data_IF_270086629032
#
_entry.id   IF_270086629032
#
_cell.length_a   1.000
_cell.length_b   1.000
_cell.length_c   1.000
_cell.angle_alpha   90.00
_cell.angle_beta   90.00
_cell.angle_gamma   90.00
#
_symmetry.space_group_name_H-M   'P 1'
#
loop_
_entity.id
_entity.type
_entity.pdbx_description
1 polymer ?
#
# COMPACT_ATOMS: atom_id res chain seq x y z
N UNK A 1 -23.88 79.67 -47.37
CA UNK A 1 -24.71 78.35 -46.24
C UNK A 1 -24.82 77.14 -46.73
N UNK A 2 -24.89 77.12 -48.15
CA UNK A 2 -25.50 75.80 -48.74
C UNK A 2 -24.16 74.70 -48.90
N UNK A 3 -23.37 75.26 -49.24
CA UNK A 3 -21.31 75.00 -49.36
C UNK A 3 -21.03 74.05 -48.07
N UNK A 4 -21.10 74.84 -47.49
CA UNK A 4 -20.41 74.71 -45.61
C UNK A 4 -21.19 73.33 -44.79
N UNK A 5 -22.80 73.05 -45.39
CA UNK A 5 -23.38 72.33 -44.85
C UNK A 5 -22.87 70.75 -45.49
N UNK A 6 -23.08 71.08 -46.84
CA UNK A 6 -22.27 69.37 -47.44
C UNK A 6 -20.88 69.21 -47.87
N UNK A 7 -19.80 70.09 -46.40
CA UNK A 7 -18.96 69.78 -46.05
C UNK A 7 -18.77 69.13 -45.09
N UNK A 8 -19.49 69.31 -44.11
CA UNK A 8 -19.55 69.16 -42.43
C UNK A 8 -20.45 67.25 -42.82
N UNK A 9 -21.30 67.31 -43.71
CA UNK A 9 -22.31 65.99 -43.16
C UNK A 9 -21.11 65.10 -43.68
N UNK A 10 -20.00 65.57 -44.84
CA UNK A 10 -19.13 64.43 -45.22
C UNK A 10 -18.25 64.37 -44.20
N UNK A 11 -17.82 65.21 -43.41
CA UNK A 11 -17.09 64.75 -42.58
C UNK A 11 -17.59 63.91 -41.74
N UNK A 12 -18.62 63.89 -41.41
CA UNK A 12 -19.54 63.70 -39.94
C UNK A 12 -19.47 61.79 -40.62
N UNK A 13 -20.34 61.63 -41.87
CA UNK A 13 -20.26 59.99 -42.16
C UNK A 13 -18.80 59.70 -42.08
N UNK A 14 -17.92 60.44 -42.75
CA UNK A 14 -16.40 59.44 -42.45
C UNK A 14 -16.63 59.25 -40.86
N UNK A 15 -16.20 60.11 -40.07
CA UNK A 15 -15.86 60.02 -38.78
C UNK A 15 -17.14 58.92 -38.35
N UNK A 16 -18.19 59.02 -38.69
CA UNK A 16 -19.24 58.13 -38.21
C UNK A 16 -19.22 56.34 -38.75
N UNK A 17 -18.68 56.22 -39.82
CA UNK A 17 -17.81 55.09 -40.38
C UNK A 17 -16.66 54.64 -39.72
N UNK A 18 -15.71 55.46 -40.24
CA UNK A 18 -14.61 54.57 -38.85
C UNK A 18 -15.24 54.28 -37.29
N UNK A 19 -15.33 55.16 -36.91
CA UNK A 19 -16.14 55.07 -35.59
C UNK A 19 -16.77 53.39 -35.85
N UNK A 20 -17.60 52.90 -36.57
CA UNK A 20 -18.62 52.12 -36.12
C UNK A 20 -17.69 50.96 -36.51
N UNK A 21 -16.70 51.01 -37.69
CA UNK A 21 -15.72 49.94 -37.49
C UNK A 21 -14.88 49.56 -36.56
N UNK A 22 -14.25 50.59 -35.77
CA UNK A 22 -13.67 50.21 -34.69
C UNK A 22 -14.59 49.88 -33.47
N UNK A 23 -15.79 50.79 -32.86
CA UNK A 23 -16.95 49.68 -32.03
C UNK A 23 -17.23 48.68 -32.69
N UNK A 24 -17.28 47.83 -33.76
CA UNK A 24 -17.30 46.45 -34.46
C UNK A 24 -16.40 45.38 -33.89
N UNK A 25 -14.64 45.99 -34.32
CA UNK A 25 -13.92 45.61 -33.45
C UNK A 25 -13.71 45.05 -32.13
N UNK A 26 -13.88 46.05 -31.73
CA UNK A 26 -14.29 46.46 -30.10
C UNK A 26 -15.18 45.49 -29.28
N UNK A 27 -16.33 45.30 -29.66
CA UNK A 27 -17.45 44.50 -29.59
C UNK A 27 -17.36 43.03 -29.82
N UNK A 28 -16.61 42.65 -31.29
CA UNK A 28 -15.80 41.36 -31.20
C UNK A 28 -14.87 40.90 -30.48
N UNK A 29 -14.01 41.86 -30.01
CA UNK A 29 -12.84 41.22 -28.90
C UNK A 29 -13.68 41.50 -27.80
N UNK A 30 -14.53 42.04 -27.01
CA UNK A 30 -15.13 42.04 -25.59
C UNK A 30 -16.10 40.50 -25.62
N UNK A 31 -16.74 40.26 -26.63
CA UNK A 31 -17.55 38.91 -26.70
C UNK A 31 -16.46 37.79 -26.57
N UNK A 32 -15.34 38.08 -27.28
CA UNK A 32 -14.51 36.68 -27.25
C UNK A 32 -13.63 37.08 -26.05
N UNK A 33 -13.47 38.16 -25.21
CA UNK A 33 -12.74 37.69 -23.95
C UNK A 33 -13.85 37.42 -22.67
N UNK A 34 -15.39 37.67 -23.08
CA UNK A 34 -16.37 37.23 -22.25
C UNK A 34 -16.86 35.94 -22.54
N UNK A 35 -16.87 35.00 -23.73
CA UNK A 35 -16.78 33.44 -24.23
C UNK A 35 -15.37 33.12 -23.38
N UNK A 36 -14.25 33.83 -23.31
CA UNK A 36 -13.21 33.19 -23.14
C UNK A 36 -13.14 33.40 -21.57
N UNK A 37 -13.13 34.43 -21.00
CA UNK A 37 -13.51 34.81 -19.65
C UNK A 37 -14.95 33.28 -18.84
N UNK A 38 -15.91 33.20 -19.43
CA UNK A 38 -16.65 32.44 -19.34
C UNK A 38 -16.26 30.64 -19.09
N UNK A 39 -15.23 30.81 -20.02
CA UNK A 39 -14.78 29.40 -20.47
C UNK A 39 -13.83 28.80 -18.96
N UNK A 40 -13.16 29.64 -18.94
CA UNK A 40 -11.96 29.61 -17.61
C UNK A 40 -12.83 29.70 -16.44
N UNK A 41 -13.82 30.29 -16.47
CA UNK A 41 -14.56 30.38 -15.03
C UNK A 41 -15.25 29.22 -15.28
N UNK A 42 -15.68 28.41 -15.87
CA UNK A 42 -16.40 27.21 -15.78
C UNK A 42 -15.26 26.22 -15.62
N UNK A 43 -14.36 26.34 -16.02
CA UNK A 43 -13.05 25.59 -15.77
C UNK A 43 -12.57 25.21 -14.36
N UNK A 44 -12.28 26.92 -13.76
CA UNK A 44 -11.85 27.38 -12.37
C UNK A 44 -13.38 27.48 -11.62
N UNK A 45 -14.54 27.37 -11.62
CA UNK A 45 -15.19 27.33 -11.03
C UNK A 45 -15.80 25.74 -10.62
N UNK A 46 -15.21 24.80 -11.18
CA UNK A 46 -15.35 23.27 -11.03
C UNK A 46 -13.87 22.60 -10.24
N UNK A 47 -12.86 23.63 -10.22
CA UNK A 47 -11.90 23.27 -9.29
C UNK A 47 -11.49 23.28 -8.11
N UNK A 48 -13.13 24.01 -7.56
CA UNK A 48 -12.74 25.14 -6.31
C UNK A 48 -13.59 23.88 -4.83
N UNK A 49 -14.44 23.44 -4.96
CA UNK A 49 -14.26 22.38 -3.81
C UNK A 49 -14.95 20.75 -4.21
N UNK A 50 -13.63 20.11 -3.45
CA UNK A 50 -13.20 18.74 -3.59
C UNK A 50 -12.64 18.74 -2.42
N UNK A 51 -13.49 18.91 -0.77
CA UNK A 51 -12.86 18.37 0.30
C UNK A 51 -12.69 17.01 0.36
N UNK A 52 -11.35 16.69 0.64
CA UNK A 52 -10.51 15.62 1.47
C UNK A 52 -11.16 14.39 1.11
N UNK A 53 -11.78 14.17 0.25
CA UNK A 53 -12.25 12.45 -0.04
C UNK A 53 -12.24 12.20 -1.40
N UNK A 54 -10.84 12.37 -2.24
CA UNK A 54 -10.06 12.27 -3.21
C UNK A 54 -10.97 10.75 -3.92
N UNK A 55 -11.09 9.57 -2.93
CA UNK A 55 -11.47 8.50 -3.70
C UNK A 55 -12.76 8.32 -3.99
N UNK A 56 -13.76 8.55 -4.65
CA UNK A 56 -14.72 8.08 -4.49
C UNK A 56 -15.13 6.58 -3.95
N UNK A 57 -16.18 6.71 -3.43
CA UNK A 57 -16.77 5.61 -2.54
C UNK A 57 -18.14 4.93 -3.55
N UNK A 58 -18.07 3.73 -3.48
CA UNK A 58 -19.70 3.15 -4.12
C UNK A 58 -20.21 3.10 -3.47
N UNK A 59 -21.88 3.54 -3.79
CA UNK A 59 -22.69 3.46 -3.21
C UNK A 59 -22.93 1.96 -2.04
N UNK A 60 -23.75 2.45 -1.26
CA UNK A 60 -24.35 1.34 -0.35
C UNK A 60 -22.92 0.55 0.41
N UNK A 61 -21.90 1.29 0.08
CA UNK A 61 -20.74 0.79 0.60
C UNK A 61 -20.84 1.12 2.09
N UNK A 62 -20.45 0.66 2.93
CA UNK A 62 -20.31 0.64 4.61
C UNK A 62 -19.01 0.38 4.66
N UNK A 63 -18.38 1.61 5.41
CA UNK A 63 -17.22 1.01 5.91
C UNK A 63 -16.70 0.52 7.53
N UNK A 64 -16.09 -0.15 7.37
CA UNK A 64 -16.00 -1.64 8.33
C UNK A 64 -14.86 -1.90 9.56
N UNK A 65 -13.52 -1.05 8.66
CA UNK A 65 -12.40 -0.60 9.82
C UNK A 65 -11.55 -0.03 8.97
N UNK A 66 -10.58 0.84 9.55
CA UNK A 66 -9.28 1.36 8.78
C UNK A 66 -8.38 1.09 9.62
N UNK A 67 -7.06 0.98 8.97
CA UNK A 67 -5.82 0.39 9.44
C UNK A 67 -4.41 0.98 9.30
N UNK A 68 -3.57 1.09 9.34
CA UNK A 68 -2.43 1.77 9.05
C UNK A 68 -1.29 1.13 9.12
N UNK A 69 -0.29 0.87 8.00
CA UNK A 69 0.85 -0.28 8.03
C UNK A 69 1.79 0.61 7.26
N UNK A 70 3.21 0.00 7.85
CA UNK A 70 4.69 0.30 7.69
C UNK A 70 4.59 -0.40 6.42
N UNK A 71 4.83 -0.27 5.04
CA UNK A 71 5.49 -0.28 3.98
C UNK A 71 6.20 -0.14 2.99
N UNK A 72 7.49 -0.72 2.97
CA UNK A 72 9.09 0.09 2.72
C UNK A 72 9.12 1.42 3.68
N UNK A 73 9.02 1.30 4.84
CA UNK A 73 9.51 3.02 5.88
C UNK A 73 8.26 3.66 5.21
N UNK A 74 7.28 3.64 4.80
CA UNK A 74 6.11 4.54 4.01
C UNK A 74 4.63 3.80 4.85
N UNK A 75 3.83 4.56 5.59
CA UNK A 75 2.69 4.85 6.51
C UNK A 75 1.20 4.60 5.08
N UNK A 76 0.98 4.01 4.74
CA UNK A 76 0.23 3.35 4.16
C UNK A 76 -1.60 3.26 4.76
N UNK A 77 -2.29 3.74 4.44
CA UNK A 77 -3.82 3.80 5.21
C UNK A 77 -4.61 2.94 4.34
N UNK A 78 -5.25 1.80 4.81
CA UNK A 78 -6.28 0.82 4.41
C UNK A 78 -7.46 1.53 4.82
N UNK A 79 -8.46 1.27 4.30
CA UNK A 79 -9.44 1.65 4.37
C UNK A 79 -10.77 -0.24 4.10
N UNK A 80 -11.09 0.00 5.29
CA UNK A 80 -11.74 -2.06 4.59
C UNK A 80 -13.58 -1.23 4.35
N UNK A 81 -13.82 -1.78 3.22
CA UNK A 81 -15.69 -1.61 2.82
C UNK A 81 -16.25 -3.04 2.75
N UNK A 82 -17.65 -2.98 2.98
CA UNK A 82 -18.48 -3.92 2.87
C UNK A 82 -19.61 -3.51 1.96
N UNK A 83 -20.14 -4.43 0.87
CA UNK A 83 -21.11 -3.69 -0.24
C UNK A 83 -21.71 -5.06 -0.67
N UNK A 84 -23.02 -4.84 -0.71
CA UNK A 84 -24.14 -5.72 -1.54
C UNK A 84 -24.16 -6.06 -3.34
N UNK A 85 -23.55 -5.09 -3.68
CA UNK A 85 -23.35 -5.17 -5.26
C UNK A 85 -21.87 -6.26 -5.39
N UNK A 86 -21.84 -6.80 -6.72
CA UNK A 86 -21.16 -7.51 -6.92
C UNK A 86 -19.71 -7.01 -7.31
N UNK A 87 -18.55 -7.84 -7.20
CA UNK A 87 -17.39 -6.95 -7.50
C UNK A 87 -16.71 -5.95 -8.77
N UNK A 88 -17.56 -6.79 -10.11
CA UNK A 88 -17.46 -6.02 -11.37
C UNK A 88 -18.05 -4.72 -11.42
N UNK A 89 -19.62 -4.80 -10.87
CA UNK A 89 -20.16 -3.06 -10.53
C UNK A 89 -19.48 -2.16 -9.96
N UNK A 90 -18.57 -2.48 -8.61
CA UNK A 90 -17.91 -1.88 -7.97
C UNK A 90 -16.42 -1.66 -8.66
N UNK A 91 -15.85 -2.42 -9.52
CA UNK A 91 -14.81 -2.67 -10.57
C UNK A 91 -15.36 -1.33 -11.70
N UNK A 92 -16.30 -1.60 -12.01
CA UNK A 92 -16.49 -0.61 -13.24
C UNK A 92 -16.98 1.29 -12.75
N UNK A 93 -17.59 0.82 -11.97
CA UNK A 93 -17.52 2.20 -10.47
C UNK A 93 -16.44 3.01 -10.62
N UNK A 94 -15.04 2.44 -9.98
CA UNK A 94 -13.82 2.71 -9.57
C UNK A 94 -13.09 3.12 -11.44
N UNK A 95 -13.43 2.17 -12.33
CA UNK A 95 -12.65 2.95 -13.37
C UNK A 95 -13.36 3.72 -14.48
N UNK A 96 -14.38 3.85 -14.19
CA UNK A 96 -15.25 5.17 -15.25
C UNK A 96 -14.96 6.57 -14.39
N UNK A 97 -15.25 6.25 -12.89
CA UNK A 97 -15.24 7.50 -12.23
C UNK A 97 -14.06 8.45 -11.92
N UNK A 98 -12.79 7.50 -11.68
CA UNK A 98 -10.92 7.47 -11.19
C UNK A 98 -10.86 8.26 -12.64
N UNK A 99 -10.89 7.52 -14.28
CA UNK A 99 -10.94 7.88 -15.32
C UNK A 99 -11.65 9.26 -15.50
N UNK A 100 -12.39 9.71 -15.16
CA UNK A 100 -13.06 11.11 -15.66
C UNK A 100 -12.29 12.21 -14.39
N UNK A 101 -11.98 11.86 -13.23
CA UNK A 101 -10.26 12.36 -12.68
C UNK A 101 -9.32 12.26 -12.83
N UNK A 102 -8.91 11.67 -13.82
CA UNK A 102 -7.57 11.98 -14.36
C UNK A 102 -6.91 10.91 -13.60
N UNK A 103 -7.20 9.79 -13.20
CA UNK A 103 -6.49 8.85 -13.12
C UNK A 103 -6.06 8.29 -14.55
N UNK A 104 -4.76 7.35 -13.87
CA UNK A 104 -4.82 6.38 -14.80
C UNK A 104 -5.02 5.14 -14.42
N UNK A 105 -5.51 3.67 -15.04
CA UNK A 105 -5.39 2.65 -14.70
C UNK A 105 -4.29 1.76 -15.04
N UNK A 106 -3.51 0.92 -13.97
CA UNK A 106 -2.16 0.09 -14.96
C UNK A 106 -3.17 -0.64 -15.39
N UNK A 107 -2.36 -1.66 -15.54
CA UNK A 107 -2.95 -2.92 -15.62
C UNK A 107 -1.33 -3.40 -14.81
N UNK A 108 -1.78 -4.08 -13.84
CA UNK A 108 -1.33 -5.18 -13.16
C UNK A 108 -0.77 -6.40 -13.63
N UNK A 109 -1.44 -7.08 -14.65
CA UNK A 109 -0.72 -8.43 -15.34
C UNK A 109 0.23 -8.37 -16.39
N UNK A 110 0.27 -7.26 -17.30
CA UNK A 110 0.86 -6.54 -18.05
C UNK A 110 2.19 -6.32 -17.12
N UNK A 111 2.23 -5.32 -16.34
CA UNK A 111 3.80 -4.99 -15.10
C UNK A 111 3.86 -6.85 -14.86
N UNK A 112 3.38 -7.43 -14.22
CA UNK A 112 3.96 -8.53 -13.57
C UNK A 112 4.42 -9.78 -14.91
N UNK A 113 4.33 -9.75 -16.06
CA UNK A 113 4.19 -10.44 -17.56
C UNK A 113 6.38 -10.12 -17.42
N UNK A 114 6.22 -9.12 -17.35
CA UNK A 114 7.47 -8.16 -17.51
C UNK A 114 8.44 -8.59 -16.35
N UNK A 115 8.09 -8.68 -14.69
CA UNK A 115 8.74 -9.40 -13.89
C UNK A 115 9.27 -10.92 -14.31
N UNK A 116 10.17 -11.15 -14.38
CA UNK A 116 10.65 -12.84 -14.41
C UNK A 116 10.17 -13.81 -13.00
N UNK A 117 8.74 -13.31 -12.44
CA UNK A 117 8.13 -14.40 -11.55
C UNK A 117 7.87 -15.65 -11.99
N UNK A 118 8.78 -16.40 -12.19
CA UNK A 118 8.14 -17.70 -13.08
C UNK A 118 7.35 -18.62 -11.90
N UNK A 119 7.47 -18.23 -10.47
CA UNK A 119 6.29 -19.02 -9.35
C UNK A 119 5.52 -18.30 -9.47
N UNK A 120 4.65 -17.19 -10.35
CA UNK A 120 3.42 -16.54 -9.85
C UNK A 120 2.54 -17.54 -10.47
N UNK A 121 2.49 -18.61 -10.62
CA UNK A 121 1.62 -19.46 -12.12
C UNK A 121 0.57 -20.02 -11.19
N UNK A 122 0.25 -19.74 -10.35
CA UNK A 122 -0.72 -20.18 -9.86
C UNK A 122 -2.27 -19.27 -10.18
N UNK A 123 -2.96 -20.06 -10.66
CA UNK A 123 -4.59 -19.64 -11.25
C UNK A 123 -4.91 -18.80 -10.40
N UNK A 124 -5.25 -19.00 -8.83
CA UNK A 124 -5.58 -17.80 -7.59
C UNK A 124 -4.80 -16.67 -7.65
N UNK A 125 -3.50 -16.52 -7.87
CA UNK A 125 -2.97 -14.88 -8.12
C UNK A 125 -2.93 -14.50 -8.87
N UNK A 126 -3.23 -14.83 -10.44
CA UNK A 126 -3.75 -14.33 -11.80
C UNK A 126 -4.81 -14.17 -11.54
N UNK A 127 -6.26 -14.75 -10.49
CA UNK A 127 -7.08 -14.03 -10.77
C UNK A 127 -7.60 -12.88 -9.52
N UNK A 128 -6.49 -13.31 -8.28
CA UNK A 128 -6.49 -11.95 -7.16
C UNK A 128 -6.17 -10.49 -7.98
N UNK A 129 -5.04 -10.76 -8.99
CA UNK A 129 -4.31 -9.67 -9.73
C UNK A 129 -5.64 -9.20 -10.95
N UNK A 130 -6.50 -9.82 -11.85
CA UNK A 130 -7.21 -9.75 -12.32
C UNK A 130 -8.31 -8.78 -11.42
N UNK A 131 -8.87 -9.23 -10.34
CA UNK A 131 -9.76 -8.69 -9.65
C UNK A 131 -9.21 -7.07 -9.28
N UNK A 132 -8.28 -6.68 -8.98
CA UNK A 132 -7.51 -5.91 -7.94
C UNK A 132 -7.08 -4.59 -8.90
N UNK A 133 -7.09 -3.81 -8.72
CA UNK A 133 -7.39 -2.50 -9.30
C UNK A 133 -6.14 -1.57 -8.90
N UNK A 134 -5.22 -0.97 -9.99
CA UNK A 134 -4.38 0.43 -9.65
C UNK A 134 -4.76 1.65 -10.44
N UNK A 135 -4.34 2.60 -9.82
CA UNK A 135 -4.56 3.85 -10.80
C UNK A 135 -3.48 4.73 -9.77
N UNK A 136 -3.30 5.30 -10.84
CA UNK A 136 -2.13 6.64 -10.77
C UNK A 136 -2.26 7.88 -10.87
N UNK A 137 -1.80 8.76 -10.21
CA UNK A 137 -2.56 10.49 -10.63
C UNK A 137 -1.17 10.83 -9.33
N UNK A 138 -0.17 11.89 -10.01
CA UNK A 138 0.10 12.66 -10.00
C UNK A 138 1.38 12.57 -8.44
N UNK A 139 2.24 10.85 -8.70
CA UNK A 139 2.94 10.69 -7.87
C UNK A 139 1.87 10.28 -6.32
N UNK A 140 0.72 9.78 -6.85
CA UNK A 140 0.42 8.91 -5.63
C UNK A 140 -0.08 7.47 -6.56
N UNK A 141 -0.74 7.07 -5.48
CA UNK A 141 -0.91 5.33 -6.56
C UNK A 141 -2.28 4.98 -4.97
N UNK A 142 -3.07 4.60 -6.13
CA UNK A 142 -4.46 3.64 -5.15
C UNK A 142 -4.34 2.61 -6.17
N UNK A 143 -4.90 2.00 -4.77
CA UNK A 143 -5.01 0.68 -4.80
C UNK A 143 -6.57 -0.17 -4.02
N UNK A 144 -7.08 -0.60 -4.83
CA UNK A 144 -8.51 -1.54 -4.84
C UNK A 144 -8.81 -2.67 -4.62
N UNK A 145 -8.43 -3.88 -3.81
CA UNK A 145 -8.02 -4.84 -3.53
C UNK A 145 -9.73 -5.51 -3.17
N UNK A 146 -9.64 -6.58 -3.25
CA UNK A 146 -11.15 -7.64 -3.72
C UNK A 146 -11.16 -8.41 -2.83
N UNK A 147 -12.03 -8.63 -2.25
CA UNK A 147 -12.29 -10.36 -1.55
C UNK A 147 -12.57 -11.14 -2.37
N UNK A 148 -12.27 -12.25 -2.88
CA UNK A 148 -12.78 -13.56 -3.17
C UNK A 148 -14.00 -13.89 -2.70
N UNK A 149 -14.82 -13.87 -3.43
CA UNK A 149 -16.25 -14.59 -2.91
C UNK A 149 -16.55 -15.60 -2.40
N UNK A 150 -15.29 -16.77 -2.22
CA UNK A 150 -15.76 -17.47 -1.73
C UNK A 150 -15.21 -18.01 -0.11
N UNK A 151 -14.54 -16.21 -0.04
CA UNK A 151 -14.17 -16.14 1.58
C UNK A 151 -15.44 -14.99 2.21
N UNK A 152 -16.31 -14.63 1.15
CA UNK A 152 -17.06 -13.85 1.62
C UNK A 152 -18.47 -14.56 2.91
N UNK A 153 -18.81 -14.68 3.93
CA UNK A 153 -20.06 -15.70 4.19
C UNK A 153 -21.20 -15.09 4.46
N UNK A 154 -21.49 -14.01 4.42
CA UNK A 154 -22.76 -13.33 4.07
C UNK A 154 -23.13 -12.73 2.61
N UNK A 155 -22.63 -12.62 2.21
CA UNK A 155 -23.04 -12.97 0.27
C UNK A 155 -22.37 -11.40 -0.01
N UNK A 156 -21.94 -11.06 0.60
CA UNK A 156 -21.37 -9.18 0.36
C UNK A 156 -19.98 -9.50 -0.17
N UNK A 157 -19.70 -8.02 -0.82
CA UNK A 157 -18.54 -7.89 -1.01
C UNK A 157 -17.44 -7.51 -0.21
N UNK A 158 -16.64 -7.66 -0.03
CA UNK A 158 -15.25 -7.33 0.47
C UNK A 158 -14.37 -6.50 -0.35
N UNK A 159 -14.17 -5.53 0.02
CA UNK A 159 -12.97 -5.06 -0.58
C UNK A 159 -12.08 -3.79 0.29
N UNK A 160 -10.66 -3.23 -0.03
CA UNK A 160 -9.84 -2.26 0.43
C UNK A 160 -9.46 -1.37 -0.59
N UNK A 161 -9.59 -0.15 0.30
CA UNK A 161 -8.49 1.01 -0.78
C UNK A 161 -7.52 1.03 0.37
N UNK A 162 -6.47 0.98 -0.51
CA UNK A 162 -5.06 1.75 0.03
C UNK A 162 -4.36 3.26 -0.67
N UNK A 163 -3.92 4.10 -0.59
CA UNK A 163 -3.35 5.19 -1.29
C UNK A 163 -2.27 5.33 -0.34
N UNK A 164 -1.33 5.56 -1.18
CA UNK A 164 -0.23 6.33 -0.65
C UNK A 164 0.58 7.20 -1.86
N UNK A 165 1.71 7.81 -1.35
CA UNK A 165 2.29 8.59 -2.33
C UNK A 165 3.20 7.80 -2.43
N UNK A 166 3.79 7.63 -4.18
CA UNK A 166 4.85 7.24 -5.10
C UNK A 166 6.22 8.32 -4.26
N UNK A 167 7.02 8.36 -3.66
CA UNK A 167 8.63 9.11 -3.40
C UNK A 167 9.00 8.39 -4.86
N UNK A 168 8.92 9.31 -5.96
CA UNK A 168 9.75 9.09 -7.72
C UNK A 168 11.10 9.34 -6.82
N UNK A 169 11.42 9.85 -6.20
CA UNK A 169 12.98 10.73 -5.68
C UNK A 169 13.42 9.48 -4.96
N UNK A 170 13.15 8.75 -3.92
CA UNK A 170 13.66 7.08 -3.51
C UNK A 170 13.47 6.74 -4.38
N UNK A 171 14.90 6.62 -5.28
CA UNK A 171 14.34 5.08 -6.24
C UNK A 171 13.87 3.90 -5.42
N UNK A 172 12.88 3.68 -5.91
CA UNK A 172 12.57 2.31 -5.74
C UNK A 172 13.68 1.44 -6.24
N UNK A 173 14.14 0.59 -5.63
CA UNK A 173 15.16 -0.68 -5.71
C UNK A 173 13.81 -1.28 -7.56
N UNK A 174 14.84 -0.99 -8.59
CA UNK A 174 14.51 -1.45 -9.69
C UNK A 174 13.57 -2.71 -9.72
N UNK A 175 13.67 -3.97 -8.31
CA UNK A 175 13.32 -5.02 -8.10
C UNK A 175 12.19 -5.15 -7.49
N UNK A 176 12.07 -3.64 -6.51
CA UNK A 176 10.84 -3.99 -4.92
C UNK A 176 9.51 -4.56 -5.53
N UNK A 177 9.36 -6.07 -5.18
CA UNK A 177 7.76 -6.34 -5.70
C UNK A 177 6.98 -5.89 -4.66
N UNK A 178 6.35 -4.94 -4.90
CA UNK A 178 5.72 -4.00 -4.42
C UNK A 178 4.09 -4.13 -4.16
N UNK A 179 3.83 -4.62 -5.68
CA UNK A 179 2.54 -5.46 -5.85
C UNK A 179 2.32 -5.94 -5.17
N UNK A 180 2.89 -7.84 -5.50
CA UNK A 180 1.87 -8.42 -4.21
C UNK A 180 2.12 -7.92 -3.09
N UNK A 181 2.92 -7.52 -2.34
CA UNK A 181 2.20 -7.05 -1.00
C UNK A 181 1.26 -7.09 -0.30
N UNK A 182 0.98 -5.39 -1.32
CA UNK A 182 -0.84 -5.21 -1.19
C UNK A 182 -1.62 -5.98 -1.67
N UNK A 183 -1.67 -6.91 -2.31
CA UNK A 183 -2.75 -7.47 -2.67
C UNK A 183 -3.06 -8.85 -1.95
N UNK A 184 -2.19 -9.18 -0.85
CA UNK A 184 -2.22 -10.18 -0.01
C UNK A 184 -3.37 -9.86 0.55
N UNK A 185 -4.17 -10.29 1.28
CA UNK A 185 -5.42 -10.35 2.48
C UNK A 185 -4.50 -10.62 3.34
N UNK A 186 -4.26 -9.96 5.08
CA UNK A 186 -3.96 -10.74 5.90
C UNK A 186 -5.21 -12.12 6.33
N UNK A 187 -4.30 -13.00 6.15
CA UNK A 187 -4.99 -14.70 6.34
C UNK A 187 -5.14 -14.73 8.30
N UNK A 188 -5.90 -15.07 8.31
CA UNK A 188 -6.47 -15.47 10.15
C UNK A 188 -4.74 -15.78 10.42
N UNK A 189 -4.23 -15.10 11.67
CA UNK A 189 -2.81 -16.01 12.18
C UNK A 189 -3.05 -16.55 12.62
N UNK A 190 -2.07 -17.54 12.40
CA UNK A 190 -2.53 -18.94 13.01
C UNK A 190 -1.93 -19.26 14.32
N UNK A 191 -1.39 -17.94 14.69
CA UNK A 191 -0.93 -17.80 16.07
C UNK A 191 -1.75 -16.47 17.26
N UNK A 192 -1.89 -16.62 18.30
CA UNK A 192 -2.07 -15.11 18.78
C UNK A 192 -0.87 -14.00 18.33
N UNK A 193 -1.54 -13.00 18.60
CA UNK A 193 -0.46 -11.73 18.45
C UNK A 193 -0.72 -10.88 19.67
N UNK A 194 1.09 -11.09 20.06
CA UNK A 194 1.55 -10.38 21.17
C UNK A 194 1.20 -9.27 21.37
N UNK A 195 0.15 -8.30 22.45
CA UNK A 195 -0.23 -7.52 22.49
C UNK A 195 0.96 -6.17 22.51
N UNK A 196 0.72 -5.54 21.42
CA UNK A 196 1.61 -4.27 21.12
C UNK A 196 2.94 -4.61 20.39
N UNK A 197 2.75 -6.00 19.70
CA UNK A 197 3.68 -6.48 18.94
C UNK A 197 3.47 -5.58 17.39
N UNK A 198 4.07 -5.28 16.51
CA UNK A 198 3.84 -4.54 15.45
C UNK A 198 4.43 -5.28 13.89
N UNK A 199 3.80 -6.15 12.93
CA UNK A 199 3.73 -7.16 11.95
C UNK A 199 4.71 -6.09 10.92
N UNK A 200 5.88 -6.97 10.99
CA UNK A 200 6.92 -6.68 9.67
C UNK A 200 6.93 -7.04 8.83
N UNK A 201 6.95 -8.20 8.82
CA UNK A 201 6.98 -9.08 7.36
C UNK A 201 5.92 -10.31 7.08
N UNK A 202 5.09 -10.56 6.35
CA UNK A 202 4.50 -11.70 5.72
C UNK A 202 4.70 -12.32 4.53
N UNK A 203 5.19 -13.82 5.12
CA UNK A 203 5.80 -14.75 3.75
C UNK A 203 4.12 -16.01 3.77
N UNK A 204 4.32 -16.40 1.90
CA UNK A 204 3.64 -17.55 2.27
C UNK A 204 4.13 -18.02 1.10
N UNK A 205 4.37 -19.60 1.08
CA UNK A 205 4.77 -20.47 0.06
C UNK A 205 4.98 -21.80 0.80
N UNK A 206 4.47 -22.43 -0.65
CA UNK A 206 3.69 -23.86 -0.82
C UNK A 206 2.74 -24.86 0.88
N UNK A 207 2.07 -23.76 1.32
CA UNK A 207 1.60 -24.19 2.60
C UNK A 207 2.08 -23.99 3.80
N UNK A 208 3.46 -23.06 3.68
CA UNK A 208 3.87 -22.65 4.81
C UNK A 208 3.51 -21.19 4.86
N UNK A 209 3.44 -20.74 6.21
CA UNK A 209 2.57 -19.03 6.27
C UNK A 209 4.17 -18.81 7.46
N UNK A 210 4.71 -17.62 7.55
CA UNK A 210 5.99 -16.57 7.98
C UNK A 210 5.04 -15.60 8.39
N UNK A 211 5.51 -15.23 9.32
CA UNK A 211 5.22 -13.79 9.93
C UNK A 211 6.08 -13.31 11.14
N UNK A 212 6.60 -12.43 10.62
CA UNK A 212 7.32 -11.51 11.69
C UNK A 212 7.20 -10.36 12.01
N UNK A 213 7.46 -10.16 13.70
CA UNK A 213 6.75 -9.16 14.40
C UNK A 213 7.62 -8.39 14.77
N UNK A 214 7.67 -7.09 15.76
CA UNK A 214 8.63 -6.72 16.49
C UNK A 214 7.97 -6.27 18.05
N UNK A 215 7.94 -6.22 19.07
CA UNK A 215 7.53 -6.15 20.25
C UNK A 215 8.52 -5.06 21.32
N UNK A 216 8.46 -4.22 21.80
CA UNK A 216 9.23 -3.39 22.83
C UNK A 216 9.17 -4.39 23.92
N UNK A 217 8.68 -5.22 24.20
CA UNK A 217 8.13 -6.27 25.57
C UNK A 217 9.51 -7.19 25.87
N UNK A 218 9.76 -7.40 27.14
CA UNK A 218 11.31 -8.23 27.06
C UNK A 218 10.36 -9.64 26.77
N UNK A 219 11.85 -10.03 26.12
CA UNK A 219 11.52 -11.50 25.22
C UNK A 219 11.32 -12.85 26.47
N UNK A 220 11.46 -13.02 27.66
CA UNK A 220 10.70 -13.51 28.45
C UNK A 220 9.09 -13.20 28.75
N UNK A 221 9.01 -12.49 28.51
CA UNK A 221 7.28 -12.48 28.92
C UNK A 221 6.65 -12.35 27.49
N UNK A 222 7.43 -12.25 26.34
CA UNK A 222 7.04 -12.81 24.94
C UNK A 222 6.62 -14.03 24.92
N UNK A 223 7.94 -14.89 25.09
CA UNK A 223 8.47 -16.22 25.19
C UNK A 223 7.08 -16.87 26.09
N UNK A 224 6.45 -16.51 26.90
CA UNK A 224 5.63 -16.90 27.99
C UNK A 224 4.31 -16.50 27.80
N UNK A 225 3.82 -15.33 26.99
CA UNK A 225 2.74 -15.27 26.32
C UNK A 225 2.68 -16.42 25.46
N UNK A 226 3.54 -16.71 24.39
CA UNK A 226 3.12 -17.69 23.28
C UNK A 226 2.98 -19.00 23.64
N UNK A 227 3.92 -19.45 25.18
CA UNK A 227 3.89 -20.87 25.72
C UNK A 227 2.08 -21.27 26.26
N UNK A 228 2.07 -20.05 27.06
CA UNK A 228 0.51 -19.93 28.14
C UNK A 228 -0.45 -19.83 26.62
N UNK A 229 -0.96 -18.69 25.65
CA UNK A 229 -2.21 -18.89 24.83
C UNK A 229 -1.99 -19.69 23.45
N UNK A 230 -0.65 -20.03 23.07
CA UNK A 230 -0.87 -21.72 22.01
C UNK A 230 -1.90 -22.61 22.68
N UNK A 231 -1.47 -22.96 24.01
CA UNK A 231 -1.84 -24.35 24.64
C UNK A 231 -3.41 -24.07 25.16
N UNK A 232 -3.81 -22.70 25.08
CA UNK A 232 -5.41 -22.37 25.57
C UNK A 232 -6.41 -22.19 24.31
N UNK A 233 -5.44 -22.74 22.87
CA UNK A 233 -5.94 -22.39 21.66
C UNK A 233 -5.84 -24.33 20.87
N UNK A 234 -5.76 -25.23 22.05
CA UNK A 234 -5.82 -26.09 21.47
C UNK A 234 -4.32 -26.86 20.41
N UNK A 235 -3.34 -26.06 20.95
CA UNK A 235 -1.95 -26.31 20.36
C UNK A 235 -1.06 -26.93 21.70
N UNK A 236 -0.79 -28.74 20.98
CA UNK A 236 -0.13 -29.10 22.22
C UNK A 236 1.83 -28.46 22.21
N UNK A 237 2.37 -28.33 22.85
CA UNK A 237 3.82 -27.65 23.11
C UNK A 237 4.83 -29.34 22.82
N UNK A 238 5.51 -29.23 21.58
CA UNK A 238 6.26 -30.33 21.03
C UNK A 238 7.81 -30.17 21.45
N UNK A 239 8.09 -28.75 21.56
CA UNK A 239 9.55 -29.06 21.54
C UNK A 239 9.57 -27.22 22.30
N UNK A 240 10.36 -27.24 23.22
CA UNK A 240 10.75 -25.90 24.07
C UNK A 240 12.35 -25.85 24.17
N UNK A 241 12.73 -24.46 23.49
CA UNK A 241 13.98 -24.23 23.98
C UNK A 241 14.00 -22.97 24.48
N UNK A 242 14.20 -22.43 25.84
CA UNK A 242 14.04 -21.39 27.22
C UNK A 242 15.07 -20.31 25.78
N UNK A 243 14.65 -18.92 26.64
CA UNK A 243 15.21 -18.12 25.82
C UNK A 243 16.72 -18.21 27.03
N UNK A 244 17.78 -18.18 25.96
CA UNK A 244 18.98 -18.40 26.56
C UNK A 244 20.20 -17.37 25.99
N UNK A 245 21.60 -17.19 26.31
CA UNK A 245 22.10 -16.16 26.22
C UNK A 245 22.76 -16.25 25.07
N UNK A 246 22.86 -16.24 23.94
CA UNK A 246 23.97 -16.73 22.55
C UNK A 246 25.22 -15.80 22.49
N UNK A 247 26.05 -15.86 22.03
CA UNK A 247 27.25 -15.09 21.44
C UNK A 247 27.24 -15.53 20.42
N UNK A 248 27.08 -14.25 19.18
CA UNK A 248 26.98 -14.43 17.47
C UNK A 248 28.47 -14.43 16.91
N UNK A 249 29.18 -14.02 18.05
CA UNK A 249 30.48 -13.36 17.32
C UNK A 249 31.46 -14.94 16.73
N UNK A 250 31.34 -16.02 16.42
CA UNK A 250 32.06 -17.13 15.94
C UNK A 250 31.98 -17.10 14.35
N UNK A 251 33.36 -17.35 13.70
CA UNK A 251 33.02 -17.42 12.62
C UNK A 251 32.75 -18.45 11.58
N UNK A 252 31.69 -19.17 11.97
CA UNK A 252 30.88 -19.72 11.79
C UNK A 252 28.99 -20.25 12.27
N UNK A 253 28.75 -19.44 12.92
CA UNK A 253 27.25 -19.08 13.18
C UNK A 253 26.37 -18.25 12.25
N UNK A 254 26.87 -17.53 10.93
CA UNK A 254 26.09 -17.32 10.09
C UNK A 254 26.60 -18.26 8.78
N UNK A 255 26.19 -19.73 8.56
CA UNK A 255 26.67 -20.31 7.69
C UNK A 255 26.25 -19.50 6.58
N UNK A 256 26.67 -19.85 5.21
CA UNK A 256 26.10 -19.12 3.87
C UNK A 256 26.05 -17.35 3.86
N UNK A 257 26.72 -16.62 4.53
CA UNK A 257 26.55 -15.10 3.81
C UNK A 257 27.66 -14.78 3.15
N UNK A 258 29.17 -16.30 3.08
CA UNK A 258 30.35 -15.65 2.70
C UNK A 258 30.18 -15.75 0.99
N UNK A 259 28.77 -16.39 0.52
CA UNK A 259 29.11 -16.57 -0.98
C UNK A 259 27.72 -15.89 -1.65
N UNK A 260 27.68 -15.08 -0.79
CA UNK A 260 27.03 -13.50 -1.90
C UNK A 260 28.24 -12.76 -2.47
N UNK A 261 28.32 -12.58 -3.66
CA UNK A 261 29.56 -11.69 -4.27
C UNK A 261 29.53 -10.31 -4.49
N UNK A 262 27.70 -9.77 -4.23
CA UNK A 262 27.51 -8.55 -4.39
C UNK A 262 27.75 -7.94 -3.06
N UNK A 263 27.91 -8.29 -2.01
CA UNK A 263 27.62 -8.01 -0.49
C UNK A 263 29.12 -7.16 -0.13
N UNK A 264 29.95 -7.39 -0.89
CA UNK A 264 31.92 -6.70 -0.79
C UNK A 264 31.74 -5.15 -0.74
N UNK A 265 30.61 -4.61 -0.27
CA UNK A 265 31.35 -3.25 -0.54
C UNK A 265 30.68 -2.36 0.65
N UNK A 266 30.03 -3.02 1.72
CA UNK A 266 29.53 -2.39 3.04
C UNK A 266 30.89 -1.96 4.44
N UNK A 267 31.67 -1.58 4.02
CA UNK A 267 32.55 -1.34 5.29
C UNK A 267 32.23 -0.70 6.63
N UNK A 268 31.37 -1.64 7.46
CA UNK A 268 31.00 -1.40 9.11
C UNK A 268 32.22 -2.96 9.93
N UNK A 269 33.14 -2.50 9.69
CA UNK A 269 33.59 -3.36 10.95
C UNK A 269 33.26 -2.88 12.10
N UNK A 270 32.60 -3.71 13.12
CA UNK A 270 32.01 -4.24 13.95
C UNK A 270 32.61 -5.82 14.49
N UNK A 271 33.42 -6.50 14.72
CA UNK A 271 33.54 -7.27 15.07
C UNK A 271 33.26 -7.84 16.24
N UNK A 272 32.50 -7.20 16.91
CA UNK A 272 32.05 -7.65 18.45
C UNK A 272 31.50 -8.17 18.52
N UNK A 273 31.27 -9.66 19.16
CA UNK A 273 30.25 -10.57 19.14
C UNK A 273 29.21 -9.71 19.81
N UNK A 274 28.32 -9.48 18.89
CA UNK A 274 26.96 -8.93 19.42
C UNK A 274 26.09 -10.53 20.22
N UNK A 275 25.83 -10.38 21.71
CA UNK A 275 25.13 -11.45 22.56
C UNK A 275 23.81 -10.75 22.00
N UNK A 276 23.03 -12.29 21.90
CA UNK A 276 21.92 -11.92 22.03
C UNK A 276 21.19 -12.67 22.57
N UNK A 277 19.70 -12.96 23.20
CA UNK A 277 18.86 -14.03 23.71
C UNK A 277 17.80 -14.44 22.17
N UNK A 278 17.99 -15.76 22.84
CA UNK A 278 17.39 -16.59 21.68
C UNK A 278 16.32 -17.51 22.21
N UNK A 279 15.36 -17.84 22.07
CA UNK A 279 14.34 -18.70 22.25
C UNK A 279 13.57 -19.63 21.18
N UNK A 280 13.19 -20.28 21.67
CA UNK A 280 12.15 -21.09 20.37
C UNK A 280 10.94 -21.96 20.93
N UNK A 281 9.82 -22.39 20.52
CA UNK A 281 8.99 -23.11 20.92
C UNK A 281 7.75 -23.61 19.52
N UNK A 282 7.92 -24.87 19.61
CA UNK A 282 6.85 -25.76 18.72
C UNK A 282 6.10 -26.12 18.74
N UNK A 283 4.98 -25.94 18.31
CA UNK A 283 3.44 -26.48 18.76
C UNK A 283 3.32 -27.77 17.42
N UNK A 284 2.15 -28.44 17.93
CA UNK A 284 1.35 -29.42 16.53
C UNK A 284 -0.36 -29.37 17.35
N UNK A 285 -1.09 -29.37 16.75
CA UNK A 285 -2.51 -29.50 16.90
C UNK A 285 -2.93 -30.64 16.42
N UNK A 286 -4.48 -31.21 16.66
CA UNK A 286 -5.23 -32.29 16.41
C UNK A 286 -4.73 -32.49 15.16
N UNK A 287 -4.91 -31.46 14.35
CA UNK A 287 -5.54 -31.71 12.17
C UNK A 287 -3.64 -32.25 12.09
N UNK A 288 -2.76 -32.13 12.85
CA UNK A 288 -1.12 -32.68 12.23
C UNK A 288 -0.62 -31.17 11.91
N UNK A 289 -1.14 -30.34 11.68
CA UNK A 289 -0.77 -28.80 11.42
C UNK A 289 0.72 -28.69 12.44
N UNK A 290 1.59 -27.73 11.80
CA UNK A 290 2.77 -27.14 13.20
C UNK A 290 3.08 -25.79 13.22
N UNK A 291 3.07 -25.21 14.22
CA UNK A 291 3.65 -23.62 14.17
C UNK A 291 4.89 -23.59 14.82
N UNK A 292 6.16 -22.96 14.75
CA UNK A 292 7.02 -23.07 15.16
C UNK A 292 7.32 -21.19 15.54
N UNK A 293 7.46 -21.05 16.36
CA UNK A 293 7.51 -19.48 17.29
C UNK A 293 8.72 -19.79 17.34
N UNK A 294 10.13 -18.78 17.09
CA UNK A 294 11.25 -18.03 17.47
C UNK A 294 11.49 -16.59 18.15
N UNK A 295 12.24 -16.49 19.31
CA UNK A 295 11.89 -15.41 19.74
C UNK A 295 13.52 -14.89 19.96
N UNK A 296 14.02 -13.55 18.81
CA UNK A 296 15.12 -13.33 19.25
C UNK A 296 15.52 -11.81 19.90
N UNK A 297 16.61 -11.51 20.54
CA UNK A 297 16.55 -9.82 21.20
C UNK A 297 18.14 -9.89 21.08
N UNK A 298 18.40 -8.61 20.69
CA UNK A 298 19.87 -7.98 20.60
C UNK A 298 19.75 -7.49 21.82
N UNK A 299 21.27 -7.88 22.21
CA UNK A 299 21.80 -6.83 23.28
C UNK A 299 22.68 -6.12 22.62
N UNK A 300 22.69 -4.45 22.70
CA UNK A 300 23.03 -3.69 22.07
C UNK A 300 24.03 -3.13 23.62
N UNK A 301 25.01 -2.47 23.05
CA UNK A 301 25.76 -1.69 24.43
C UNK A 301 25.00 -0.46 24.57
N UNK A 302 25.32 0.32 25.47
CA UNK A 302 24.24 0.80 26.53
C UNK A 302 24.27 2.70 25.25
N UNK A 303 24.81 2.60 24.45
CA UNK A 303 24.81 3.99 23.26
C UNK A 303 24.22 3.96 22.04
N UNK A 304 23.63 2.87 22.10
CA UNK A 304 22.48 2.58 21.25
C UNK A 304 21.37 1.61 21.76
N UNK A 305 21.18 1.81 22.79
CA UNK A 305 19.84 1.08 23.40
C UNK A 305 18.45 1.76 23.13
N UNK A 306 18.72 3.21 22.40
CA UNK A 306 17.46 3.53 22.29
C UNK A 306 16.54 3.07 21.02
N UNK A 307 17.19 2.44 19.76
CA UNK A 307 17.15 2.40 18.62
C UNK A 307 16.69 1.30 18.17
N UNK A 308 17.34 0.11 19.25
CA UNK A 308 17.32 -1.27 18.51
C UNK A 308 16.87 -2.07 19.84
N UNK A 309 16.14 -1.87 20.79
CA UNK A 309 15.48 -2.65 22.23
C UNK A 309 13.93 -3.19 21.73
N UNK A 310 14.20 -4.24 20.92
CA UNK A 310 13.16 -4.79 20.15
C UNK A 310 13.30 -6.54 20.46
N UNK A 311 12.29 -6.91 20.94
CA UNK A 311 12.14 -8.25 20.82
C UNK A 311 11.35 -8.87 19.36
N UNK A 312 12.54 -9.66 18.48
CA UNK A 312 11.93 -10.14 17.12
C UNK A 312 11.05 -11.22 17.39
N UNK A 313 9.98 -11.30 16.91
CA UNK A 313 9.15 -13.14 17.06
C UNK A 313 8.81 -13.35 15.40
N UNK A 314 9.41 -14.54 15.09
CA UNK A 314 8.88 -15.02 14.12
C UNK A 314 8.17 -16.55 14.06
N UNK A 315 6.90 -15.95 13.26
CA UNK A 315 6.03 -17.30 13.30
C UNK A 315 5.89 -18.04 12.18
N UNK A 316 6.45 -19.10 11.97
CA UNK A 316 6.55 -20.32 11.15
C UNK A 316 5.11 -21.13 11.59
N UNK A 317 4.21 -21.41 10.65
CA UNK A 317 2.83 -22.14 10.27
C UNK A 317 2.91 -23.02 9.44
N UNK A 318 2.89 -24.16 9.22
CA UNK A 318 2.85 -25.05 8.61
C UNK A 318 1.44 -26.13 8.66
N UNK A 319 0.59 -26.00 7.30
CA UNK A 319 -0.82 -26.73 7.49
C UNK A 319 -0.52 -28.24 6.88
N UNK A 320 -0.54 -29.06 7.76
CA UNK A 320 -0.35 -30.79 7.20
C UNK A 320 -1.37 -31.22 5.51
N UNK A 321 -0.89 -31.06 4.36
CA UNK A 321 -1.33 -31.56 3.26
C UNK A 321 -1.64 -32.86 3.59
N UNK A 322 -2.97 -33.00 3.26
CA UNK A 322 -4.16 -34.25 3.27
C UNK A 322 -4.24 -34.90 2.21
#
# INVERSE_FOLDING_TARGET
MRKEFKIIKRIFLTFWEKTKEALMGFRQRLILIVICSMAFGINLGYGGIWPDKEVPIPPDSKEEKQEKRMIAGQEIVFTYYANTNAPYIIQDFYRKLLAERGWQSKDLLAQMNNMHLQDLNTNYMQQALKQNLVFEKEGKMLIINFVPEEYAQDKKTYFTIAQMNIDTSAALPENADFVPVLLTRPKKEAAPVYPGASLISLQEEAGMQRATYLSRAPIDEVFQFYKENMVNDDWELIQERPVERKNTGGPGAMGDLDNCPSCQQAGLASNKPKEMLFGELVFSNKRGDSCRIGFAYILTNETLKNSLDFTSIMVDYAEKKK
#
